data_IF_816080022282
#
_entry.id   IF_816080022282
#
_cell.length_a   1.000
_cell.length_b   1.000
_cell.length_c   1.000
_cell.angle_alpha   90.00
_cell.angle_beta   90.00
_cell.angle_gamma   90.00
#
_symmetry.space_group_name_H-M   'P 1'
#
loop_
_entity.id
_entity.type
_entity.pdbx_description
1 polymer ?
#
# COMPACT_ATOMS: atom_id res chain seq x y z
N UNK A 1 69.24 48.92 23.30
CA UNK A 1 67.54 48.94 22.82
C UNK A 1 67.20 47.43 22.47
N UNK A 2 66.78 46.63 23.37
CA UNK A 2 67.03 45.34 23.29
C UNK A 2 65.75 44.70 23.21
N UNK A 3 65.37 44.02 22.04
CA UNK A 3 64.19 43.73 21.22
C UNK A 3 63.67 42.76 22.34
N UNK A 4 62.55 42.03 22.34
CA UNK A 4 61.57 41.04 23.35
C UNK A 4 61.50 39.88 22.99
N UNK A 5 62.24 38.95 23.41
CA UNK A 5 61.96 37.55 22.56
C UNK A 5 60.34 37.44 22.90
N UNK A 6 59.57 37.29 21.82
CA UNK A 6 58.22 36.91 21.48
C UNK A 6 58.24 35.17 22.02
N UNK A 7 57.80 34.85 23.28
CA UNK A 7 57.41 33.36 23.04
C UNK A 7 56.90 32.75 22.12
N UNK A 8 57.46 31.84 21.47
CA UNK A 8 56.08 31.16 20.22
C UNK A 8 55.96 30.08 21.01
N UNK A 9 54.55 29.52 21.42
CA UNK A 9 53.43 28.78 22.12
C UNK A 9 54.24 27.75 21.73
N UNK A 10 54.84 26.53 22.65
CA UNK A 10 55.68 25.25 22.30
C UNK A 10 54.53 24.41 21.80
N UNK A 11 55.33 24.20 20.67
CA UNK A 11 54.30 23.04 19.84
C UNK A 11 54.81 21.58 20.88
N UNK A 12 53.72 21.31 21.18
CA UNK A 12 53.76 19.60 22.24
C UNK A 12 53.61 18.63 21.05
N UNK A 13 54.76 18.09 21.36
CA UNK A 13 54.78 17.14 20.51
C UNK A 13 53.72 15.82 21.09
N UNK A 14 52.59 15.12 20.99
CA UNK A 14 51.54 13.79 20.97
C UNK A 14 52.34 13.12 21.87
N UNK A 15 52.37 12.84 23.21
CA UNK A 15 52.49 11.61 24.03
C UNK A 15 52.46 10.44 23.26
N UNK A 16 53.44 8.96 23.51
CA UNK A 16 52.40 7.42 22.96
C UNK A 16 51.33 7.06 23.98
N UNK A 17 51.10 7.44 25.15
CA UNK A 17 50.27 7.60 25.71
C UNK A 17 48.62 7.99 25.12
N UNK A 18 49.03 9.58 25.03
CA UNK A 18 47.86 10.31 24.04
C UNK A 18 47.51 9.58 23.08
N UNK A 19 48.54 9.29 22.47
CA UNK A 19 48.14 8.47 20.63
C UNK A 19 47.11 7.05 21.04
N UNK A 20 48.09 6.03 22.02
CA UNK A 20 46.86 5.04 22.10
C UNK A 20 45.30 5.11 22.46
N UNK A 21 45.38 6.64 23.87
CA UNK A 21 44.22 6.55 24.49
C UNK A 21 43.17 7.35 23.12
N UNK A 22 43.72 7.79 22.02
CA UNK A 22 43.17 8.73 20.89
C UNK A 22 42.52 7.42 20.08
N UNK A 23 43.45 6.24 19.99
CA UNK A 23 42.92 5.20 19.08
C UNK A 23 41.99 3.98 19.91
N UNK A 24 42.25 4.12 20.82
CA UNK A 24 40.93 3.21 21.54
C UNK A 24 39.41 3.91 21.73
N UNK A 25 39.70 5.20 21.42
CA UNK A 25 38.28 6.26 21.86
C UNK A 25 37.93 6.28 20.22
N UNK A 26 38.84 6.23 18.92
CA UNK A 26 38.22 5.59 18.10
C UNK A 26 37.69 4.66 17.42
N UNK A 27 38.47 3.79 17.92
CA UNK A 27 38.15 1.93 17.60
C UNK A 27 36.51 2.25 18.38
N UNK A 28 36.56 2.45 19.86
CA UNK A 28 35.21 2.33 19.93
C UNK A 28 34.11 3.41 19.90
N UNK A 29 33.84 4.55 19.35
CA UNK A 29 33.16 5.34 18.73
C UNK A 29 32.99 4.22 17.24
N UNK A 30 33.89 3.63 16.05
CA UNK A 30 33.70 3.46 14.69
C UNK A 30 32.95 2.21 15.48
N UNK A 31 33.24 0.96 16.23
CA UNK A 31 32.71 -0.17 16.43
C UNK A 31 31.09 0.11 16.93
N UNK A 32 30.77 1.60 17.01
CA UNK A 32 29.76 1.21 17.87
C UNK A 32 28.41 2.44 16.63
N UNK A 33 29.39 3.19 16.16
CA UNK A 33 28.57 4.08 15.05
C UNK A 33 28.22 3.15 13.61
N UNK A 34 29.17 2.09 13.56
CA UNK A 34 29.30 1.57 11.90
C UNK A 34 27.65 0.51 11.86
N UNK A 35 27.51 -0.04 13.00
CA UNK A 35 26.59 -0.69 13.55
C UNK A 35 24.96 -0.40 13.04
N UNK A 36 24.90 0.96 14.03
CA UNK A 36 24.02 2.09 13.55
C UNK A 36 23.65 2.64 12.74
N UNK A 37 24.52 2.60 11.67
CA UNK A 37 24.34 3.28 10.18
C UNK A 37 24.11 1.94 9.44
N UNK A 38 24.45 0.94 9.73
CA UNK A 38 23.76 -0.30 9.06
C UNK A 38 21.97 -0.58 9.72
N UNK A 39 21.56 -0.45 10.72
CA UNK A 39 20.64 -0.93 11.09
C UNK A 39 19.36 0.24 10.70
N UNK A 40 20.41 1.65 10.72
CA UNK A 40 19.06 2.72 10.08
C UNK A 40 18.98 2.59 9.06
N UNK A 41 19.98 1.93 8.35
CA UNK A 41 19.97 1.64 6.61
C UNK A 41 18.77 0.94 6.11
N UNK A 42 18.25 -0.57 6.84
CA UNK A 42 17.47 -1.70 6.63
C UNK A 42 16.38 -0.97 7.36
N UNK A 43 16.15 -0.17 8.34
CA UNK A 43 14.92 0.60 8.69
C UNK A 43 14.56 1.57 7.65
N UNK A 44 15.29 2.13 7.03
CA UNK A 44 14.93 3.05 6.19
C UNK A 44 14.28 2.64 4.45
N UNK A 45 14.91 1.19 4.52
CA UNK A 45 14.95 0.83 3.05
C UNK A 45 13.52 -0.14 3.90
N UNK A 46 12.83 -0.50 4.94
CA UNK A 46 11.77 -1.56 4.96
C UNK A 46 10.66 -0.21 5.13
N UNK A 47 10.94 0.94 5.48
CA UNK A 47 10.44 2.22 6.05
C UNK A 47 9.71 2.50 4.29
N UNK A 48 10.67 2.50 3.61
CA UNK A 48 10.43 2.98 2.15
C UNK A 48 9.50 2.13 1.50
N UNK A 49 9.50 0.92 1.21
CA UNK A 49 8.70 0.02 0.89
C UNK A 49 7.68 -0.49 1.19
N UNK A 50 7.44 -0.29 2.47
CA UNK A 50 5.75 0.14 3.01
C UNK A 50 5.51 1.10 2.72
N UNK A 51 5.56 2.33 3.09
CA UNK A 51 5.54 3.61 2.00
C UNK A 51 4.61 2.87 1.03
N UNK A 52 5.34 2.36 0.05
CA UNK A 52 4.96 2.10 -1.42
C UNK A 52 4.17 1.45 -1.45
N UNK A 53 3.93 0.10 -0.43
CA UNK A 53 2.87 -0.75 -0.77
C UNK A 53 1.82 -0.07 0.00
N UNK A 54 1.77 0.79 1.28
CA UNK A 54 0.77 1.38 1.22
C UNK A 54 -0.45 2.43 0.44
N UNK A 55 1.09 3.40 -0.44
CA UNK A 55 0.22 4.24 -1.67
C UNK A 55 -0.89 3.18 -2.74
N UNK A 56 0.31 2.03 -3.11
CA UNK A 56 -0.33 1.20 -3.64
C UNK A 56 -1.51 0.36 -3.42
N UNK A 57 -1.69 -0.17 -2.45
CA UNK A 57 -2.62 -0.46 -1.85
C UNK A 57 -4.52 0.45 -1.47
N UNK A 58 -3.77 2.02 -0.84
CA UNK A 58 -4.95 2.76 -1.06
C UNK A 58 -5.20 3.27 -2.37
N UNK A 59 -4.54 3.23 -2.88
CA UNK A 59 -4.85 3.62 -4.44
C UNK A 59 -5.96 2.52 -5.37
N UNK A 60 -5.15 1.31 -5.30
CA UNK A 60 -6.00 0.18 -5.49
C UNK A 60 -7.77 -0.27 -4.87
N UNK A 61 -7.76 0.45 -3.91
CA UNK A 61 -9.17 0.24 -2.44
C UNK A 61 -9.86 1.30 -3.86
N UNK A 62 -9.30 2.63 -3.41
CA UNK A 62 -10.19 3.73 -4.10
C UNK A 62 -10.55 3.78 -5.69
N UNK A 63 -9.78 2.73 -6.30
CA UNK A 63 -10.46 2.80 -7.70
C UNK A 63 -11.67 1.20 -7.21
N UNK A 64 -11.24 0.90 -7.05
CA UNK A 64 -12.38 -0.43 -6.47
C UNK A 64 -13.30 0.27 -5.83
N UNK A 65 -13.63 0.91 -5.04
CA UNK A 65 -14.60 1.62 -4.62
C UNK A 65 -15.04 2.24 -5.84
N UNK A 66 -14.58 3.21 -5.99
CA UNK A 66 -15.21 4.09 -7.31
C UNK A 66 -15.73 3.05 -7.94
N UNK A 67 -15.22 2.28 -8.55
CA UNK A 67 -15.89 1.55 -10.32
C UNK A 67 -17.05 0.98 -9.02
N UNK A 68 -17.49 0.14 -7.79
CA UNK A 68 -18.22 -0.45 -7.52
C UNK A 68 -19.55 0.31 -6.65
N UNK A 69 -19.21 1.68 -6.51
CA UNK A 69 -20.11 2.25 -6.33
C UNK A 69 -20.68 3.11 -7.56
N UNK A 70 -20.02 3.56 -8.71
CA UNK A 70 -20.77 3.95 -9.88
C UNK A 70 -20.51 2.21 -10.69
N UNK A 71 -21.48 1.04 -10.77
CA UNK A 71 -21.94 -0.13 -10.74
C UNK A 71 -23.15 0.66 -12.10
N UNK A 72 -23.61 0.35 -13.22
CA UNK A 72 -24.63 0.34 -13.91
C UNK A 72 -25.89 -0.22 -13.25
N UNK A 73 -26.80 0.56 -13.63
CA UNK A 73 -28.07 0.11 -13.67
C UNK A 73 -28.24 -1.40 -14.23
N UNK A 74 -29.00 -2.58 -13.85
CA UNK A 74 -29.47 -3.47 -15.03
C UNK A 74 -30.95 -3.47 -15.71
N UNK A 75 -31.20 -3.96 -16.30
CA UNK A 75 -32.19 -4.10 -17.24
C UNK A 75 -33.60 -3.95 -16.13
N UNK A 76 -33.80 -4.31 -14.84
CA UNK A 76 -35.25 -3.64 -14.34
C UNK A 76 -34.32 -2.55 -13.31
N UNK A 77 -35.38 -1.43 -13.09
CA UNK A 77 -35.24 -0.33 -11.97
C UNK A 77 -34.44 -1.14 -10.86
N UNK A 78 -33.45 -0.20 -10.20
CA UNK A 78 -32.92 -0.69 -8.79
C UNK A 78 -32.04 -1.94 -8.96
N UNK A 79 -31.92 -2.53 -9.96
CA UNK A 79 -31.11 -4.10 -10.57
C UNK A 79 -29.55 -3.48 -10.77
N UNK A 80 -28.48 -4.15 -10.17
CA UNK A 80 -26.99 -3.39 -11.09
C UNK A 80 -26.82 -4.91 -12.42
N UNK A 81 -26.41 -3.67 -13.18
CA UNK A 81 -25.86 -4.78 -14.50
C UNK A 81 -24.53 -5.39 -14.40
N UNK A 82 -24.61 -6.54 -13.47
CA UNK A 82 -23.51 -7.65 -13.55
C UNK A 82 -23.47 -8.76 -14.37
N UNK A 83 -22.77 -9.08 -15.51
CA UNK A 83 -22.82 -10.28 -15.88
C UNK A 83 -21.77 -11.33 -15.17
N UNK A 84 -20.89 -10.97 -14.54
CA UNK A 84 -20.49 -11.78 -13.82
C UNK A 84 -19.82 -11.44 -12.12
N UNK A 85 -20.18 -12.34 -11.20
CA UNK A 85 -19.67 -12.24 -9.67
C UNK A 85 -18.78 -13.10 -9.56
N UNK A 86 -17.97 -13.13 -9.18
CA UNK A 86 -16.37 -14.00 -8.45
C UNK A 86 -16.36 -13.46 -7.30
N UNK A 87 -15.37 -14.62 -6.13
CA UNK A 87 -15.18 -13.70 -5.18
C UNK A 87 -13.82 -13.35 -5.30
N UNK A 88 -12.98 -13.01 -6.34
CA UNK A 88 -11.90 -12.21 -6.65
C UNK A 88 -12.29 -11.22 -7.76
N UNK A 89 -13.17 -11.01 -8.30
CA UNK A 89 -14.03 -10.08 -9.21
C UNK A 89 -15.13 -10.30 -10.13
N UNK A 90 -15.44 -8.63 -10.37
CA UNK A 90 -16.98 -8.33 -10.81
C UNK A 90 -16.76 -7.89 -11.88
N UNK A 91 -17.56 -7.94 -13.26
CA UNK A 91 -17.85 -7.51 -14.42
C UNK A 91 -19.61 -7.39 -14.37
N UNK A 92 -19.43 -5.89 -15.34
CA UNK A 92 -20.69 -5.30 -15.37
C UNK A 92 -20.60 -5.74 -16.80
N UNK A 93 -21.97 -5.19 -17.48
CA UNK A 93 -22.76 -5.84 -18.48
C UNK A 93 -22.20 -4.29 -19.56
N UNK A 94 -21.81 -3.42 -19.21
CA UNK A 94 -20.98 -2.25 -20.23
C UNK A 94 -19.66 -2.88 -19.96
N UNK A 95 -19.39 -3.47 -19.96
CA UNK A 95 -17.80 -4.33 -20.37
C UNK A 95 -16.57 -3.89 -18.90
N UNK A 96 -17.17 -2.55 -17.94
CA UNK A 96 -16.49 -2.48 -16.95
C UNK A 96 -16.40 -3.59 -16.04
N UNK A 97 -15.41 -3.72 -15.34
CA UNK A 97 -14.97 -4.76 -13.89
C UNK A 97 -13.71 -4.46 -13.06
N UNK A 98 -13.41 -5.51 -12.12
CA UNK A 98 -12.25 -5.73 -11.57
C UNK A 98 -11.61 -7.26 -11.37
N UNK A 99 -10.74 -7.40 -12.05
CA UNK A 99 -10.74 -8.99 -11.29
C UNK A 99 -9.13 -9.15 -10.97
N UNK A 100 -8.92 -10.45 -10.03
CA UNK A 100 -7.67 -10.36 -9.59
C UNK A 100 -7.31 -12.06 -10.17
N UNK A 101 -6.17 -11.43 -11.43
CA UNK A 101 -5.59 -12.97 -12.28
C UNK A 101 -3.87 -12.92 -12.14
N UNK A 102 -3.75 -14.10 -11.17
CA UNK A 102 -2.71 -14.14 -10.47
C UNK A 102 -2.21 -13.44 -9.29
N UNK A 103 -1.33 -12.72 -9.41
CA UNK A 103 -1.09 -11.60 -8.19
C UNK A 103 -1.44 -10.40 -9.08
N UNK A 104 -1.73 -10.30 -10.06
CA UNK A 104 -1.88 -8.79 -10.53
C UNK A 104 -3.65 -8.20 -10.54
N UNK A 105 -4.23 -7.79 -9.78
CA UNK A 105 -5.51 -6.67 -9.78
C UNK A 105 -5.55 -6.15 -11.17
N UNK A 106 -6.39 -6.40 -12.13
CA UNK A 106 -6.97 -5.64 -13.12
C UNK A 106 -8.11 -5.03 -12.88
N UNK A 107 -8.37 -3.96 -13.85
CA UNK A 107 -9.48 -3.05 -13.68
C UNK A 107 -10.12 -3.32 -15.12
N UNK A 108 -10.79 -3.22 -15.76
CA UNK A 108 -11.94 -3.48 -17.29
C UNK A 108 -12.38 -2.11 -17.58
N UNK A 109 -11.78 -1.38 -18.66
CA UNK A 109 -12.58 -0.30 -19.41
C UNK A 109 -13.86 -0.61 -20.17
N UNK A 110 -15.04 -0.14 -20.24
CA UNK A 110 -16.05 -0.57 -21.27
C UNK A 110 -15.96 -0.97 -22.27
N UNK A 111 -14.51 -1.07 -23.13
CA UNK A 111 -14.07 -1.87 -24.34
C UNK A 111 -13.68 -3.42 -23.83
N UNK A 112 -13.77 -3.70 -22.62
CA UNK A 112 -13.06 -4.95 -22.16
C UNK A 112 -11.69 -5.01 -22.02
N UNK A 113 -11.16 -4.13 -22.21
CA UNK A 113 -9.68 -3.75 -22.39
C UNK A 113 -9.14 -3.63 -20.73
N UNK A 114 -8.09 -4.40 -20.30
CA UNK A 114 -7.81 -4.34 -19.11
C UNK A 114 -6.05 -3.74 -18.98
N UNK A 115 -6.47 -3.05 -17.62
CA UNK A 115 -4.97 -2.56 -17.60
C UNK A 115 -5.10 -2.59 -15.91
N UNK A 116 -3.42 -2.83 -15.48
CA UNK A 116 -2.97 -3.16 -14.64
C UNK A 116 -3.01 -2.31 -13.13
N UNK A 117 -4.15 -2.95 -12.05
CA UNK A 117 -4.46 -1.95 -11.24
C UNK A 117 -3.67 -1.49 -9.55
N UNK A 118 -2.87 -3.01 -9.50
CA UNK A 118 -1.77 -3.31 -8.81
C UNK A 118 -1.30 -4.61 -8.62
N UNK A 119 0.10 -4.84 -8.51
CA UNK A 119 1.02 -6.01 -8.67
C UNK A 119 0.82 -6.22 -7.45
N UNK A 120 1.91 -7.36 -7.24
CA UNK A 120 2.22 -8.52 -5.98
C UNK A 120 0.93 -8.50 -5.11
N UNK A 121 -0.39 -8.48 -5.57
CA UNK A 121 -1.73 -8.64 -4.63
C UNK A 121 -1.69 -10.61 -4.01
N UNK A 122 -1.46 -10.22 -2.86
CA UNK A 122 -1.46 -11.41 -1.96
C UNK A 122 -3.21 -12.32 -2.47
N UNK A 123 -4.11 -11.81 -1.57
CA UNK A 123 -5.52 -11.92 -2.55
C UNK A 123 -6.42 -10.59 -2.15
N UNK A 124 -7.34 -10.62 -2.76
CA UNK A 124 -8.23 -9.99 -3.29
C UNK A 124 -9.48 -10.36 -3.24
N UNK A 125 -10.99 -10.04 -2.55
CA UNK A 125 -11.79 -10.76 -1.82
C UNK A 125 -13.37 -9.53 -2.32
N UNK A 126 -14.03 -10.21 -2.77
CA UNK A 126 -15.36 -9.66 -3.07
C UNK A 126 -16.62 -10.30 -2.42
N UNK A 127 -17.14 -9.39 -1.37
CA UNK A 127 -18.50 -10.29 -0.96
C UNK A 127 -19.32 -9.45 -1.36
N UNK A 128 -20.23 -10.31 -1.84
CA UNK A 128 -21.87 -9.10 -2.43
C UNK A 128 -23.17 -10.09 -1.36
N UNK A 129 -23.05 -8.57 -0.85
CA UNK A 129 -24.75 -8.61 0.54
C UNK A 129 -25.44 -8.07 -0.25
N UNK A 130 -26.59 -8.75 0.51
CA UNK A 130 -28.35 -8.14 0.38
C UNK A 130 -28.15 -7.08 1.35
N UNK A 131 -29.33 -6.67 1.25
CA UNK A 131 -30.29 -5.08 2.02
C UNK A 131 -29.46 -5.34 3.71
N UNK A 132 -29.97 -6.93 3.96
CA UNK A 132 -29.82 -7.13 5.16
C UNK A 132 -27.99 -7.11 5.91
N UNK A 133 -26.65 -6.99 4.89
CA UNK A 133 -25.87 -7.21 5.00
C UNK A 133 -25.19 -8.60 5.43
N UNK A 134 -25.84 -9.63 5.54
CA UNK A 134 -25.48 -11.16 5.51
C UNK A 134 -25.87 -11.64 4.90
N UNK A 135 -26.84 -11.91 4.14
CA UNK A 135 -27.16 -13.01 3.19
C UNK A 135 -26.31 -12.67 1.79
N UNK A 136 -25.35 -13.54 1.44
CA UNK A 136 -24.93 -13.86 -0.17
C UNK A 136 -25.64 -13.28 -1.27
N UNK A 137 -25.61 -12.55 -2.11
CA UNK A 137 -26.34 -12.16 -3.33
C UNK A 137 -24.89 -12.89 -4.59
N UNK A 138 -24.10 -13.17 -4.26
CA UNK A 138 -22.99 -13.66 -5.48
C UNK A 138 -23.87 -14.57 -6.31
N UNK A 139 -24.53 -15.66 -6.49
CA UNK A 139 -25.50 -16.12 -6.89
C UNK A 139 -26.12 -15.27 -7.71
N UNK A 140 -26.93 -14.59 -7.56
CA UNK A 140 -28.13 -13.20 -7.91
C UNK A 140 -27.65 -11.75 -7.58
N UNK A 141 -26.52 -11.76 -8.61
CA UNK A 141 -25.27 -10.81 -8.06
C UNK A 141 -26.36 -9.26 -8.70
N UNK A 142 -27.17 -9.28 -9.24
CA UNK A 142 -27.91 -8.13 -9.74
C UNK A 142 -28.85 -7.77 -8.54
N UNK A 143 -29.06 -8.48 -7.45
CA UNK A 143 -29.88 -8.14 -5.66
C UNK A 143 -28.40 -7.49 -4.80
N UNK A 144 -27.48 -7.00 -5.23
CA UNK A 144 -26.77 -6.46 -4.13
C UNK A 144 -26.35 -5.56 -4.08
N UNK A 145 -26.62 -5.14 -2.81
CA UNK A 145 -26.50 -3.52 -2.21
C UNK A 145 -25.36 -3.18 -1.61
N UNK A 146 -24.81 -3.90 -1.00
CA UNK A 146 -23.21 -4.11 -0.56
C UNK A 146 -22.38 -4.76 -1.20
N UNK A 147 -21.14 -4.27 -1.46
CA UNK A 147 -19.96 -4.98 -1.99
C UNK A 147 -18.95 -4.59 -0.21
N UNK A 148 -18.40 -6.11 0.02
CA UNK A 148 -17.26 -6.16 1.17
C UNK A 148 -16.21 -5.78 -0.18
N UNK A 149 -15.01 -5.43 0.32
CA UNK A 149 -14.10 -5.60 -0.41
C UNK A 149 -12.39 -5.84 1.16
N UNK A 150 -12.22 -7.26 0.73
CA UNK A 150 -10.41 -7.13 1.30
C UNK A 150 -9.41 -7.34 0.24
N UNK A 151 -8.23 -6.63 0.37
CA UNK A 151 -7.24 -6.31 -0.60
C UNK A 151 -5.69 -6.54 0.47
N UNK A 152 -4.71 -7.62 -0.15
CA UNK A 152 -3.88 -7.67 0.47
C UNK A 152 -2.62 -7.81 -0.22
N UNK A 153 -1.81 -6.55 -0.01
CA UNK A 153 -1.16 -6.00 -1.21
C UNK A 153 0.63 -5.85 -0.01
N UNK A 154 1.30 -6.50 -0.35
CA UNK A 154 2.79 -6.21 0.65
C UNK A 154 2.70 -6.52 1.73
N UNK A 155 1.61 -6.93 2.31
CA UNK A 155 1.67 -7.78 3.60
C UNK A 155 0.57 -6.76 4.21
N UNK A 156 0.18 -5.39 3.43
CA UNK A 156 -0.86 -4.70 4.06
C UNK A 156 -2.21 -4.88 3.85
N UNK A 157 -3.33 -5.83 4.42
CA UNK A 157 -4.39 -5.61 4.38
C UNK A 157 -5.46 -4.23 4.76
N UNK A 158 -6.53 -4.08 3.35
CA UNK A 158 -7.30 -3.05 3.82
C UNK A 158 -9.05 -3.85 3.67
N UNK A 159 -9.46 -3.20 4.61
CA UNK A 159 -11.00 -4.00 4.08
C UNK A 159 -11.92 -2.72 3.84
N UNK A 160 -12.33 -2.12 3.38
CA UNK A 160 -13.67 -1.56 2.53
C UNK A 160 -15.29 -2.23 2.29
N UNK A 161 -16.13 -1.27 2.32
CA UNK A 161 -17.52 -1.37 1.82
C UNK A 161 -17.96 -0.30 0.71
N UNK A 162 -18.60 -1.04 -0.26
CA UNK A 162 -18.97 0.07 -1.27
C UNK A 162 -20.31 -0.11 -1.56
N UNK A 163 -21.21 0.26 -1.47
CA UNK A 163 -22.72 0.93 -1.84
C UNK A 163 -22.88 1.24 -3.23
N UNK A 164 -23.52 0.63 -4.06
CA UNK A 164 -23.80 0.87 -5.41
C UNK A 164 -24.73 2.51 -5.08
N UNK A 165 -24.81 3.33 -6.44
CA UNK A 165 -25.23 4.27 -6.18
C UNK A 165 -26.89 4.24 -6.61
N UNK A 166 -27.14 3.27 -7.68
CA UNK A 166 -28.18 3.07 -8.16
C UNK A 166 -29.26 2.11 -7.44
N UNK A 167 -28.34 1.95 -6.36
CA UNK A 167 -29.48 1.08 -4.96
C UNK A 167 -29.57 2.02 -3.93
N UNK A 168 -29.26 3.25 -3.63
CA UNK A 168 -29.32 4.54 -2.72
C UNK A 168 -30.97 4.58 -3.14
N UNK A 169 -31.76 4.79 -1.94
CA UNK A 169 -32.66 5.00 -1.65
C UNK A 169 -34.16 3.72 -2.51
N UNK A 170 -33.35 2.52 -2.65
CA UNK A 170 -34.25 1.57 -3.71
C UNK A 170 -34.80 0.19 -2.12
N UNK A 171 -35.91 -0.11 -1.98
CA UNK A 171 -36.56 -0.81 -0.81
C UNK A 171 -35.62 -1.98 -0.36
#
# INVERSE_FOLDING_TARGET
MTRPITNNPSRRAMTLVETLASIVVLSIIGATTLPMLFVAGDSLADATQTRRSAEHAAFAMDRTIRLLRESPEGATRGTLAISSATPTGVRFTDGRGIELTGTTLYLYDTTGTRAALCEDVRSFTLGYLAKDGTTSTQATPASTHRFDIRLDVGGMQLNAAAFARVRIGQP
#
